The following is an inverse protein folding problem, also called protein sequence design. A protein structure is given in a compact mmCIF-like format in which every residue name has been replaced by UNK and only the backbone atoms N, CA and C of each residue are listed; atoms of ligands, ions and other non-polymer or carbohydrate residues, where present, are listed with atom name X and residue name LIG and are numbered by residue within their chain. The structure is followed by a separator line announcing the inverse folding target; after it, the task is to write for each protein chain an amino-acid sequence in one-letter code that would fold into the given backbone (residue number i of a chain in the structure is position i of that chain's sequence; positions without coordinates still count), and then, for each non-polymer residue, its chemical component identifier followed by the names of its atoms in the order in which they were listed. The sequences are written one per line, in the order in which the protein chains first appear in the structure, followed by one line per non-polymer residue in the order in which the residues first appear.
data_IF_513722120758
#
_entry.id   IF_513722120758
#
_cell.length_a   1.000
_cell.length_b   1.000
_cell.length_c   1.000
_cell.angle_alpha   90.00
_cell.angle_beta   90.00
_cell.angle_gamma   90.00
#
_symmetry.space_group_name_H-M   'P 1'
#
loop_
_entity.id
_entity.type
_entity.pdbx_description
1 polymer ?
#
# COMPACT_ATOMS: atom_id res chain seq x y z
N UNK A 1 -21.82 5.84 -8.31
CA UNK A 1 -22.70 5.05 -7.13
C UNK A 1 -22.05 4.27 -6.91
N UNK A 2 -22.32 3.74 -5.69
CA UNK A 2 -21.41 2.69 -5.19
C UNK A 2 -21.76 1.35 -5.60
N UNK A 3 -22.00 0.34 -6.51
CA UNK A 3 -22.63 -0.56 -7.01
C UNK A 3 -21.88 -1.86 -5.93
N UNK A 4 -23.56 -2.12 -5.01
CA UNK A 4 -23.05 -3.30 -3.79
C UNK A 4 -22.42 -4.59 -4.67
N UNK A 5 -22.72 -5.03 -5.39
CA UNK A 5 -22.91 -6.35 -6.48
C UNK A 5 -21.35 -6.31 -6.83
N UNK A 6 -20.75 -4.94 -7.07
CA UNK A 6 -19.51 -4.95 -7.52
C UNK A 6 -18.28 -5.31 -6.47
N UNK A 7 -17.66 -6.06 -6.63
CA UNK A 7 -16.67 -6.34 -5.46
C UNK A 7 -15.34 -5.61 -5.40
N UNK A 8 -15.38 -4.91 -6.46
CA UNK A 8 -14.27 -3.49 -6.75
C UNK A 8 -14.67 -2.48 -5.62
N UNK A 9 -16.29 -2.06 -5.39
CA UNK A 9 -16.97 -1.17 -5.19
C UNK A 9 -17.06 -1.64 -3.55
N UNK A 10 -17.21 -3.06 -3.51
CA UNK A 10 -17.94 -3.54 -1.83
C UNK A 10 -17.41 -4.70 -1.57
N UNK A 11 -16.73 -5.04 -0.63
CA UNK A 11 -15.98 -6.91 -0.29
C UNK A 11 -15.92 -6.32 1.19
N UNK A 12 -16.32 -7.72 1.97
CA UNK A 12 -17.15 -8.30 2.87
C UNK A 12 -17.29 -6.77 3.96
N UNK A 13 -18.39 -5.98 3.04
CA UNK A 13 -18.91 -4.92 3.93
C UNK A 13 -18.26 -3.26 4.29
N UNK A 14 -16.86 -3.52 3.63
CA UNK A 14 -15.83 -2.45 3.14
C UNK A 14 -15.77 -1.64 2.12
N UNK A 15 -16.52 -0.57 1.99
CA UNK A 15 -17.07 0.03 0.12
C UNK A 15 -15.33 0.69 0.49
N UNK A 16 -15.51 1.01 -1.17
CA UNK A 16 -13.94 2.19 -1.54
C UNK A 16 -14.16 3.36 -1.01
N UNK A 17 -15.26 4.08 -0.20
CA UNK A 17 -15.15 5.28 0.70
C UNK A 17 -14.85 5.02 1.61
N UNK A 18 -14.92 4.03 2.13
CA UNK A 18 -14.11 3.70 3.56
C UNK A 18 -12.30 3.77 3.49
N UNK A 19 -12.37 2.92 2.58
CA UNK A 19 -10.67 3.16 1.90
C UNK A 19 -10.23 4.71 1.61
N UNK A 20 -11.07 5.50 0.92
CA UNK A 20 -10.64 6.73 0.56
C UNK A 20 -10.81 7.82 2.50
N UNK A 21 -11.77 7.61 2.77
CA UNK A 21 -11.71 8.29 3.84
C UNK A 21 -10.73 7.35 5.64
N UNK A 22 -10.28 6.08 5.04
CA UNK A 22 -9.31 6.08 5.77
C UNK A 22 -7.80 6.92 5.71
N UNK A 23 -7.87 6.34 4.07
CA UNK A 23 -6.23 7.12 3.51
C UNK A 23 -6.35 8.82 3.64
N UNK A 24 -7.11 9.66 4.00
CA UNK A 24 -7.09 10.93 3.41
C UNK A 24 -6.23 11.86 4.84
N UNK A 25 -6.62 11.10 5.37
CA UNK A 25 -5.57 11.68 6.54
C UNK A 25 -4.22 10.84 7.19
N UNK A 26 -2.67 11.17 7.12
CA UNK A 26 -1.93 10.15 7.46
C UNK A 26 -1.10 11.46 8.87
N UNK A 27 -1.27 10.85 9.95
CA UNK A 27 -0.53 11.83 10.79
C UNK A 27 0.98 11.76 10.27
N UNK A 28 1.65 13.10 10.71
CA UNK A 28 2.99 13.36 9.82
C UNK A 28 3.08 13.32 8.44
N UNK A 29 2.02 13.13 7.76
CA UNK A 29 1.77 13.41 6.36
C UNK A 29 0.98 14.83 5.55
N UNK A 30 1.38 15.70 4.92
CA UNK A 30 0.20 16.13 3.94
C UNK A 30 -0.04 15.47 3.11
N UNK A 31 -1.05 15.36 2.68
CA UNK A 31 -1.80 14.96 1.18
C UNK A 31 -1.98 16.07 0.40
N UNK A 32 -1.57 15.18 -0.33
CA UNK A 32 -1.20 16.07 -1.76
C UNK A 32 -2.34 15.89 -2.58
N UNK A 33 -2.89 15.14 -2.51
CA UNK A 33 -3.93 14.32 -3.61
C UNK A 33 -4.41 13.28 -3.33
N UNK A 34 -5.77 13.29 -2.89
CA UNK A 34 -6.31 11.17 -2.95
C UNK A 34 -7.58 11.71 -4.03
N UNK A 35 -7.36 10.36 -4.38
CA UNK A 35 -8.43 10.23 -5.41
C UNK A 35 -9.12 8.94 -5.68
N UNK A 36 -9.87 8.94 -6.25
CA UNK A 36 -11.03 7.16 -6.50
C UNK A 36 -10.87 7.53 -7.99
N UNK A 37 -10.36 6.44 -8.77
CA UNK A 37 -10.82 6.33 -10.41
C UNK A 37 -11.87 5.41 -10.08
N UNK A 38 -13.24 6.27 -10.74
CA UNK A 38 -14.40 6.05 -10.99
C UNK A 38 -14.58 4.39 -12.16
N UNK A 39 -13.53 4.51 -12.45
CA UNK A 39 -14.13 3.24 -13.82
C UNK A 39 -13.35 2.05 -13.11
N UNK A 40 -12.45 2.26 -12.31
CA UNK A 40 -11.16 0.96 -12.33
C UNK A 40 -11.73 0.73 -10.35
N UNK A 41 -12.07 1.99 -9.52
CA UNK A 41 -12.18 2.01 -8.40
C UNK A 41 -11.10 1.35 -7.62
N UNK A 42 -10.01 2.54 -8.14
CA UNK A 42 -9.03 2.34 -7.24
C UNK A 42 -8.95 3.71 -6.32
N UNK A 43 -8.35 3.36 -5.13
CA UNK A 43 -8.14 4.73 -4.21
C UNK A 43 -6.49 4.91 -4.48
N UNK A 44 -6.31 5.86 -4.96
CA UNK A 44 -4.48 6.65 -4.83
C UNK A 44 -4.83 7.91 -3.84
N UNK A 45 -3.53 7.71 -3.24
CA UNK A 45 -3.11 9.25 -1.86
C UNK A 45 -1.74 9.13 -2.49
N UNK A 46 -1.32 10.82 -2.83
CA UNK A 46 0.29 10.78 -2.09
C UNK A 46 0.38 11.64 -1.23
N UNK A 47 1.37 12.02 -0.61
CA UNK A 47 1.53 12.04 0.82
C UNK A 47 2.77 12.62 0.82
N UNK A 48 3.45 14.17 1.14
CA UNK A 48 4.90 14.27 1.76
C UNK A 48 4.69 14.37 2.77
N UNK A 49 5.71 13.99 3.50
CA UNK A 49 6.49 14.22 4.89
C UNK A 49 6.46 15.44 5.29
N UNK A 50 5.69 16.16 6.43
CA UNK A 50 5.77 17.53 6.79
C UNK A 50 6.94 18.05 7.58
N UNK A 51 7.97 17.03 7.49
CA UNK A 51 9.11 17.41 8.53
C UNK A 51 10.83 16.76 7.78
N UNK A 52 10.87 15.54 7.23
CA UNK A 52 11.28 14.38 6.57
C UNK A 52 11.33 14.61 4.95
N UNK A 53 12.23 14.61 4.02
CA UNK A 53 12.40 14.63 2.97
C UNK A 53 12.15 13.12 2.37
N UNK A 54 11.07 12.49 2.81
CA UNK A 54 10.30 11.30 2.00
C UNK A 54 9.11 11.83 1.71
N UNK A 55 8.82 10.66 0.39
CA UNK A 55 7.29 11.08 -0.31
C UNK A 55 6.65 9.14 -0.33
N UNK A 56 5.25 9.36 0.08
CA UNK A 56 4.56 7.96 -0.11
C UNK A 56 3.30 7.75 -1.06
N UNK A 57 3.23 6.72 -1.60
CA UNK A 57 1.89 6.97 -2.25
C UNK A 57 1.76 5.36 -2.12
N UNK A 58 0.31 5.75 -1.27
CA UNK A 58 -0.52 4.71 -1.35
C UNK A 58 -1.59 4.34 -2.22
N UNK A 59 -2.12 3.35 -2.38
CA UNK A 59 -3.27 2.12 -3.33
C UNK A 59 -4.04 1.47 -2.45
N UNK A 60 -5.17 1.28 -3.02
CA UNK A 60 -6.10 0.49 -2.30
C UNK A 60 -7.09 -0.09 -3.65
N UNK A 61 -7.05 -1.19 -3.93
CA UNK A 61 -7.58 -1.78 -5.40
C UNK A 61 -7.90 -3.06 -4.88
N UNK A 62 -9.08 -3.88 -5.59
CA UNK A 62 -9.22 -5.28 -5.57
C UNK A 62 -8.64 -5.55 -7.38
N UNK A 63 -7.25 -6.65 -7.01
CA UNK A 63 -6.87 -6.55 -8.32
C UNK A 63 -8.13 -7.53 -9.58
N UNK A 64 -6.98 -7.37 -10.12
CA UNK A 64 -7.82 -8.25 -11.82
C UNK A 64 -7.07 -9.04 -12.68
N UNK A 65 -7.69 -10.50 -12.37
CA UNK A 65 -7.50 -11.59 -13.05
C UNK A 65 -8.23 -11.72 -14.56
N UNK A 66 -7.26 -11.65 -15.39
CA UNK A 66 -7.96 -11.62 -16.79
C UNK A 66 -9.12 -11.04 -17.17
N UNK A 67 -9.04 -9.24 -16.08
CA UNK A 67 -9.84 -8.09 -16.74
C UNK A 67 -11.20 -7.80 -15.14
N UNK A 68 -11.41 -9.60 -14.95
CA UNK A 68 -12.25 -9.56 -13.73
C UNK A 68 -11.84 -9.43 -12.56
N UNK A 69 -12.46 -8.90 -11.47
CA UNK A 69 -11.90 -8.86 -10.07
C UNK A 69 -11.99 -10.04 -9.62
N UNK A 70 -10.63 -10.07 -8.71
CA UNK A 70 -9.77 -11.23 -7.79
C UNK A 70 -9.30 -10.35 -6.29
N UNK A 71 -10.79 -10.96 -5.22
CA UNK A 71 -10.52 -10.41 -4.17
C UNK A 71 -9.28 -11.29 -3.64
N UNK A 72 -8.17 -10.71 -3.05
CA UNK A 72 -7.28 -11.40 -2.35
C UNK A 72 -7.55 -11.65 -0.59
N UNK A 73 -7.27 -12.92 -0.35
CA UNK A 73 -7.25 -14.09 0.88
C UNK A 73 -6.84 -12.69 1.92
N UNK A 74 -5.70 -13.36 1.65
CA UNK A 74 -4.72 -11.99 2.57
C UNK A 74 -3.15 -12.51 1.91
N UNK A 75 -1.72 -11.85 2.81
CA UNK A 75 -0.60 -11.48 2.00
C UNK A 75 -0.07 -13.00 1.71
N UNK A 76 -0.81 -14.04 2.10
CA UNK A 76 -0.45 -15.65 1.50
C UNK A 76 -0.77 -15.71 0.60
N UNK A 77 -2.20 -14.82 0.23
CA UNK A 77 -2.47 -15.91 -1.38
C UNK A 77 -1.12 -15.89 -2.50
N UNK A 78 -1.55 -16.88 -3.27
CA UNK A 78 -0.49 -17.12 -4.33
C UNK A 78 -0.37 -15.67 -5.66
N UNK A 79 -1.18 -14.81 -5.72
CA UNK A 79 -1.57 -14.01 -6.57
C UNK A 79 -0.56 -12.77 -5.90
N UNK A 80 -0.93 -12.51 -4.67
CA UNK A 80 0.57 -11.56 -4.19
C UNK A 80 1.92 -11.47 -4.67
N UNK A 81 2.24 -12.71 -5.12
CA UNK A 81 3.67 -12.60 -5.80
C UNK A 81 3.74 -12.17 -7.45
N UNK A 82 2.37 -11.97 -8.18
CA UNK A 82 2.94 -10.99 -9.11
C UNK A 82 2.87 -9.61 -8.68
N UNK A 83 2.01 -9.09 -7.62
CA UNK A 83 3.04 -7.61 -7.23
C UNK A 83 4.29 -7.79 -7.35
N UNK A 84 4.83 -8.20 -6.00
CA UNK A 84 5.81 -8.64 -6.11
C UNK A 84 6.64 -8.10 -6.98
N UNK A 85 6.78 -9.67 -7.62
CA UNK A 85 7.36 -9.69 -8.92
C UNK A 85 7.36 -8.27 -10.04
N UNK A 86 6.44 -7.57 -10.03
CA UNK A 86 6.76 -6.72 -10.99
C UNK A 86 7.64 -5.24 -10.11
N UNK A 87 7.55 -4.95 -8.45
CA UNK A 87 8.24 -4.17 -8.05
C UNK A 87 9.86 -5.06 -7.92
N UNK A 88 9.93 -6.00 -8.26
CA UNK A 88 11.53 -6.71 -8.29
C UNK A 88 11.76 -6.60 -9.63
N UNK A 89 11.01 -6.64 -10.58
CA UNK A 89 11.44 -6.25 -11.90
C UNK A 89 11.65 -4.88 -12.23
N UNK A 90 10.71 -3.75 -11.55
CA UNK A 90 11.02 -2.56 -11.68
C UNK A 90 12.70 -1.91 -10.52
N UNK A 91 12.99 -2.85 -9.89
CA UNK A 91 14.61 -2.74 -9.10
C UNK A 91 15.25 -3.03 -9.67
N UNK A 92 14.93 -4.12 -10.11
CA UNK A 92 16.40 -5.01 -11.28
C UNK A 92 16.66 -3.76 -12.72
N UNK A 93 15.58 -3.49 -13.33
CA UNK A 93 15.39 -2.61 -14.27
C UNK A 93 16.47 -1.15 -13.70
N UNK A 94 15.89 -0.91 -12.32
CA UNK A 94 17.08 0.07 -12.32
C UNK A 94 18.35 0.14 -11.95
N UNK A 95 18.65 -0.98 -12.04
CA UNK A 95 19.94 -2.19 -12.01
C UNK A 95 20.69 -2.07 -10.18
N UNK A 96 19.28 -2.11 -9.00
CA UNK A 96 19.53 -2.49 -8.19
C UNK A 96 18.71 -3.92 -7.60
N UNK A 97 19.59 -4.35 -6.49
CA UNK A 97 18.93 -5.87 -6.43
C UNK A 97 17.46 -5.89 -5.44
N UNK A 98 16.62 -6.34 -5.84
CA UNK A 98 15.63 -6.36 -5.03
C UNK A 98 15.61 -7.46 -3.61
N UNK A 99 15.23 -6.95 -2.22
CA UNK A 99 15.33 -7.81 -1.08
C UNK A 99 13.79 -7.82 -0.59
N UNK A 100 13.20 -8.76 -0.38
CA UNK A 100 11.70 -9.11 0.06
C UNK A 100 12.02 -9.43 2.03
N UNK A 101 11.05 -8.31 2.57
CA UNK A 101 11.20 -8.10 3.79
C UNK A 101 9.48 -8.74 4.63
N UNK A 102 9.61 -9.27 5.84
CA UNK A 102 8.41 -8.79 6.13
C UNK A 102 8.25 -8.10 7.55
N UNK A 103 7.30 -7.65 7.13
CA UNK A 103 7.18 -6.14 8.45
C UNK A 103 5.58 -6.30 9.23
N UNK A 104 5.91 -6.68 10.72
CA UNK A 104 4.66 -6.78 11.62
C UNK A 104 4.25 -5.54 12.18
N UNK A 105 3.01 -5.06 11.72
CA UNK A 105 2.22 -3.86 12.20
C UNK A 105 1.27 -5.03 13.31
N UNK A 106 0.63 -4.02 14.79
CA UNK A 106 -0.24 -4.56 15.68
C UNK A 106 -1.38 -5.03 14.50
N UNK A 107 -1.78 -5.01 13.32
CA UNK A 107 -3.16 -5.42 12.93
C UNK A 107 -3.00 -6.04 11.35
N UNK A 108 -1.43 -6.05 10.54
CA UNK A 108 -1.16 -6.08 9.49
C UNK A 108 0.05 -7.26 9.69
N UNK A 109 0.12 -7.60 8.59
CA UNK A 109 1.52 -8.24 8.07
C UNK A 109 2.22 -7.64 6.60
N UNK A 110 2.97 -7.24 6.15
CA UNK A 110 2.92 -6.68 5.70
C UNK A 110 4.51 -7.19 4.65
N UNK A 111 4.69 -7.66 3.26
CA UNK A 111 5.24 -7.77 2.60
C UNK A 111 5.88 -6.54 2.06
N UNK A 112 7.12 -6.06 2.40
CA UNK A 112 8.09 -5.18 1.44
C UNK A 112 9.28 -5.76 0.53
N UNK A 113 9.08 -5.04 -0.11
CA UNK A 113 10.51 -5.02 -1.25
C UNK A 113 11.51 -3.90 -1.05
N UNK A 114 12.69 -3.65 -1.17
CA UNK A 114 13.70 -2.37 -0.88
C UNK A 114 14.76 -3.22 -1.67
N UNK A 115 15.56 -2.00 -2.94
CA UNK A 115 16.44 -1.99 -3.05
C UNK A 115 17.53 -2.25 -2.06
N UNK A 116 18.61 -2.80 -2.34
CA UNK A 116 20.04 -2.85 -1.72
C UNK A 116 20.96 -2.01 -2.62
N UNK A 117 22.28 -2.11 -1.80
CA UNK A 117 23.30 -1.19 -1.97
C UNK A 117 23.23 -0.37 -3.26
N UNK A 118 21.89 0.57 -2.74
CA UNK A 118 21.43 1.96 -3.29
C UNK A 118 22.71 2.95 -3.05
N UNK A 119 22.89 3.87 -4.25
CA UNK A 119 24.03 4.88 -3.76
C UNK A 119 23.58 6.34 -3.18
N UNK A 120 24.55 6.55 -2.23
CA UNK A 120 24.05 8.02 -1.63
C UNK A 120 23.02 9.20 -2.46
N UNK A 121 23.11 9.06 -3.49
CA UNK A 121 22.57 10.66 -4.29
C UNK A 121 21.48 9.41 -5.10
N UNK A 122 20.96 8.26 -5.12
CA UNK A 122 19.79 8.14 -5.89
C UNK A 122 18.80 7.71 -4.92
N UNK A 123 17.37 7.25 -5.59
CA UNK A 123 16.19 7.46 -4.95
C UNK A 123 16.08 5.98 -3.98
N UNK A 124 15.94 5.38 -3.18
CA UNK A 124 15.53 4.14 -2.61
C UNK A 124 13.88 4.05 -2.79
N UNK A 125 13.55 3.33 -3.58
CA UNK A 125 12.13 3.07 -3.76
C UNK A 125 11.00 1.87 -3.28
N UNK A 126 10.69 1.95 -1.43
CA UNK A 126 10.71 0.22 -0.99
C UNK A 126 8.85 0.61 -1.41
N UNK A 127 8.30 -0.96 -1.62
CA UNK A 127 6.65 -0.99 -1.80
C UNK A 127 6.66 -2.30 -1.06
N UNK A 128 5.51 -1.62 -0.10
CA UNK A 128 4.63 -2.57 1.08
C UNK A 128 3.72 -2.86 0.67
N UNK A 129 3.09 -4.57 1.03
CA UNK A 129 1.87 -4.91 0.38
C UNK A 129 1.25 -5.52 1.75
N UNK A 130 0.00 -5.27 2.00
CA UNK A 130 -0.80 -5.77 2.95
C UNK A 130 -2.23 -6.15 1.99
N UNK A 131 -2.85 -7.01 2.40
CA UNK A 131 -4.65 -7.57 2.38
C UNK A 131 -5.72 -6.83 3.07
N UNK A 132 -6.79 -6.40 2.73
CA UNK A 132 -7.98 -5.48 3.56
C UNK A 132 -8.96 -5.90 2.44
N UNK A 133 -9.61 -6.79 3.31
CA UNK A 133 -11.58 -7.05 2.16
C UNK A 133 -11.11 -6.79 1.55
N UNK A 134 -10.42 -8.12 0.66
CA UNK A 134 -10.41 -8.56 -0.89
C UNK A 134 -9.14 -7.73 -1.67
N UNK A 135 -9.02 -6.95 -1.03
CA UNK A 135 -7.96 -5.41 -1.63
C UNK A 135 -6.69 -5.62 -1.71
N UNK A 136 -5.62 -5.29 -2.47
CA UNK A 136 -4.39 -5.20 -2.21
C UNK A 136 -4.40 -3.45 -1.42
N UNK A 137 -3.29 -3.25 -0.77
CA UNK A 137 -3.05 -2.07 -0.11
C UNK A 137 -1.50 -2.18 -0.36
N UNK A 138 -1.30 -1.14 -1.46
CA UNK A 138 0.41 -1.16 -1.71
C UNK A 138 0.67 0.17 -1.48
N UNK A 139 1.62 0.41 -0.74
CA UNK A 139 2.32 1.92 0.09
C UNK A 139 3.95 1.41 -0.89
N UNK A 140 4.10 2.28 -1.31
CA UNK A 140 5.54 3.00 -1.77
C UNK A 140 5.83 3.90 -1.59
N UNK A 141 7.29 3.87 -1.24
CA UNK A 141 7.71 4.86 -0.35
C UNK A 141 9.13 5.25 -1.02
N UNK A 142 9.57 6.72 -1.35
CA UNK A 142 11.06 7.19 -1.74
C UNK A 142 10.94 8.14 -0.78
N UNK A 143 12.43 7.99 -0.99
CA UNK A 143 13.99 8.74 -0.13
C UNK A 143 14.74 8.58 -0.84
N UNK A 144 15.89 9.59 -0.87
CA UNK A 144 16.90 9.70 -1.01
C UNK A 144 18.08 9.50 -0.30
N UNK A 145 18.69 7.85 -1.06
CA UNK A 145 19.91 7.31 -0.22
C UNK A 145 20.41 7.97 1.31
N UNK A 146 20.86 8.88 0.75
CA UNK A 146 21.73 10.02 1.93
C UNK A 146 20.99 10.46 2.75
N UNK A 147 19.27 10.37 2.99
CA UNK A 147 18.69 11.06 3.74
C UNK A 147 17.74 9.68 4.75
N UNK A 148 18.11 8.44 4.15
CA UNK A 148 17.92 7.25 4.69
C UNK A 148 17.93 6.69 6.37
N UNK A 149 19.08 7.59 6.66
CA UNK A 149 19.12 7.22 8.03
C UNK A 149 18.52 8.05 8.90
N UNK A 150 18.23 9.31 8.31
CA UNK A 150 17.51 10.69 8.91
C UNK A 150 15.85 9.93 8.80
N UNK A 151 15.23 9.83 7.98
CA UNK A 151 13.86 9.40 7.45
C UNK A 151 13.89 8.25 8.55
N UNK A 152 14.65 7.05 8.76
CA UNK A 152 13.87 5.82 9.15
C UNK A 152 13.13 5.15 8.65
N UNK A 153 13.02 4.28 9.30
CA UNK A 153 12.51 2.61 8.17
C UNK A 153 11.37 2.74 7.69
N UNK A 154 10.49 2.38 7.12
CA UNK A 154 9.18 2.41 6.56
C UNK A 154 8.28 1.74 7.42
N UNK A 155 8.30 1.09 8.36
CA UNK A 155 7.77 0.77 9.41
C UNK A 155 6.72 1.80 10.09
N UNK A 156 7.26 3.09 10.26
CA UNK A 156 6.51 4.05 10.76
C UNK A 156 5.09 4.26 10.17
N UNK A 157 5.77 4.71 9.02
CA UNK A 157 4.59 4.76 7.97
C UNK A 157 3.73 3.75 7.97
N UNK A 158 4.09 2.53 8.02
CA UNK A 158 2.82 1.65 7.90
C UNK A 158 2.43 0.92 9.33
N UNK A 159 3.01 1.69 10.25
CA UNK A 159 2.12 2.06 11.82
C UNK A 159 1.02 2.95 11.63
N UNK A 160 1.88 4.40 10.81
CA UNK A 160 0.54 5.06 10.44
C UNK A 160 -0.73 4.52 9.74
N UNK A 161 -0.64 3.72 8.92
CA UNK A 161 -1.21 2.93 7.65
C UNK A 161 -2.25 2.05 8.96
N UNK A 162 -1.60 1.22 9.11
CA UNK A 162 -2.08 0.34 10.18
C UNK A 162 -2.75 1.05 11.63
N UNK A 163 -3.04 1.96 11.98
CA UNK A 163 -3.82 2.20 12.81
C UNK A 163 -5.00 2.89 11.61
N UNK A 164 -4.92 3.28 10.55
CA UNK A 164 -6.26 3.81 9.90
C UNK A 164 -6.84 3.20 9.45
N UNK A 165 -6.02 2.29 8.92
CA UNK A 165 -7.09 0.83 8.23
C UNK A 165 -7.47 -0.48 9.10
N UNK A 166 -6.92 -0.75 10.77
CA UNK A 166 -7.45 -1.05 11.60
C UNK A 166 -9.06 -1.42 12.06
N UNK A 167 -9.72 -0.27 11.98
CA UNK A 167 -11.22 0.55 12.20
C UNK A 167 -12.15 -0.80 10.59
N UNK A 168 -11.61 -0.44 9.56
CA UNK A 168 -11.99 -1.10 8.31
C UNK A 168 -11.94 -3.20 8.56
N UNK A 169 -10.67 -3.27 9.87
CA UNK A 169 -10.64 -4.75 9.35
C UNK A 169 -11.44 -5.09 10.45
N UNK A 170 -11.54 -4.49 11.58
CA UNK A 170 -13.16 -4.81 12.46
C UNK A 170 -14.32 -4.75 12.05
N UNK A 171 -14.72 -3.83 10.86
CA UNK A 171 -16.03 -4.31 10.09
C UNK A 171 -16.54 -5.42 9.40
N UNK A 172 -15.00 -6.16 8.77
CA UNK A 172 -14.78 -7.19 8.17
C UNK A 172 -15.95 -8.27 9.65
N UNK A 173 -14.69 -8.61 10.54
CA UNK A 173 -15.14 -9.46 11.96
C UNK A 173 -16.37 -9.61 12.09
N UNK A 174 -17.12 -7.91 12.57
CA UNK A 174 -18.29 -7.99 12.99
C UNK A 174 -19.65 -8.56 11.87
N UNK A 175 -19.15 -8.79 10.50
CA UNK A 175 -19.89 -9.60 9.60
C UNK A 175 -20.24 -10.95 9.35
N UNK A 176 -19.08 -11.78 9.96
CA UNK A 176 -18.65 -12.88 10.28
C UNK A 176 -19.76 -13.83 11.09
#
# INVERSE_FOLDING_TARGET
MVDPNDPTSVYDGVTISDFFSALNFIDGYQSEEIEIDSETNIVTGKYNHLELPTVAQVKAYVPRDSGEPHPLEDVNDPHMQFFLGQVHSMITEGGFSPVEEVVNTPNFEWKCVTPEDVPMNETNNTACFTVLAGRVIEVQHKVVQEDVEMVGPADNLLNRLDNNLAPLKQLQSGNA
#
